data_IF_214905024499
#
_entry.id   IF_214905024499
#
_cell.length_a   1.000
_cell.length_b   1.000
_cell.length_c   1.000
_cell.angle_alpha   90.00
_cell.angle_beta   90.00
_cell.angle_gamma   90.00
#
_symmetry.space_group_name_H-M   'P 1'
#
loop_
_entity.id
_entity.type
_entity.pdbx_description
1 polymer ?
#
# COMPACT_ATOMS: atom_id res chain seq x y z
N UNK A 1 55.78 38.15 -23.30
CA UNK A 1 54.31 37.28 -23.70
C UNK A 1 54.18 36.69 -22.45
N UNK A 2 54.93 36.07 -21.70
CA UNK A 2 54.64 34.95 -21.19
C UNK A 2 54.20 34.61 -19.77
N UNK A 3 54.19 35.93 -18.82
CA UNK A 3 52.98 36.37 -18.01
C UNK A 3 52.05 36.89 -18.34
N UNK A 4 51.45 37.81 -19.70
CA UNK A 4 50.28 37.41 -20.11
C UNK A 4 49.34 36.54 -20.56
N UNK A 5 50.12 35.38 -20.72
CA UNK A 5 49.73 34.32 -21.13
C UNK A 5 49.29 33.65 -19.81
N UNK A 6 50.18 33.60 -18.75
CA UNK A 6 49.78 32.76 -17.36
C UNK A 6 48.70 33.39 -16.54
N UNK A 7 48.38 34.97 -17.15
CA UNK A 7 47.13 35.26 -16.30
C UNK A 7 45.88 35.09 -16.94
N UNK A 8 46.25 34.97 -18.28
CA UNK A 8 44.86 34.51 -19.14
C UNK A 8 44.07 33.28 -18.78
N UNK A 9 45.93 32.58 -18.70
CA UNK A 9 45.22 30.77 -18.30
C UNK A 9 44.76 30.91 -17.10
N UNK A 10 45.22 31.50 -15.70
CA UNK A 10 44.73 31.41 -14.58
C UNK A 10 43.47 31.98 -14.40
N UNK A 11 42.93 32.99 -15.33
CA UNK A 11 41.44 33.61 -15.82
C UNK A 11 40.58 32.26 -16.17
N UNK A 12 41.15 31.68 -16.37
CA UNK A 12 40.12 30.57 -18.09
C UNK A 12 39.90 29.52 -16.45
N UNK A 13 40.84 29.06 -16.15
CA UNK A 13 41.15 27.89 -15.01
C UNK A 13 40.04 28.59 -13.81
N UNK A 14 40.28 29.36 -13.61
CA UNK A 14 39.09 30.05 -12.59
C UNK A 14 37.50 30.24 -12.72
N UNK A 15 37.25 30.34 -14.04
CA UNK A 15 36.11 30.47 -14.79
C UNK A 15 35.76 28.70 -14.53
N UNK A 16 36.59 27.79 -15.35
CA UNK A 16 36.33 26.40 -15.40
C UNK A 16 35.63 25.79 -14.04
N UNK A 17 36.13 26.14 -12.76
CA UNK A 17 36.17 25.70 -11.57
C UNK A 17 34.79 26.33 -11.04
N UNK A 18 34.68 27.36 -11.10
CA UNK A 18 33.00 28.16 -10.93
C UNK A 18 31.61 27.31 -11.50
N UNK A 19 32.16 27.37 -12.99
CA UNK A 19 31.52 26.64 -13.51
C UNK A 19 30.96 25.19 -12.88
N UNK A 20 32.13 24.40 -12.95
CA UNK A 20 32.32 23.41 -12.29
C UNK A 20 31.63 23.21 -10.75
N UNK A 21 31.77 23.92 -9.80
CA UNK A 21 31.13 24.17 -8.42
C UNK A 21 29.42 23.94 -8.87
N UNK A 22 29.22 24.83 -9.79
CA UNK A 22 27.63 25.56 -9.98
C UNK A 22 26.88 23.97 -10.44
N UNK A 23 27.87 23.14 -11.67
CA UNK A 23 26.99 21.79 -12.46
C UNK A 23 27.16 20.60 -10.80
N UNK A 24 28.11 20.65 -10.10
CA UNK A 24 28.22 19.86 -9.17
C UNK A 24 26.45 20.42 -8.41
N UNK A 25 26.68 21.30 -7.59
CA UNK A 25 25.14 21.76 -7.13
C UNK A 25 24.12 21.48 -7.61
N UNK A 26 24.16 21.59 -9.19
CA UNK A 26 22.51 21.10 -9.99
C UNK A 26 22.69 19.70 -9.90
N UNK A 27 23.55 18.84 -10.24
CA UNK A 27 23.28 17.18 -10.53
C UNK A 27 22.96 16.81 -9.07
N UNK A 28 23.37 17.49 -7.38
CA UNK A 28 23.39 17.13 -6.25
C UNK A 28 21.48 17.29 -5.88
N UNK A 29 20.96 18.44 -6.76
CA UNK A 29 19.59 18.79 -6.53
C UNK A 29 19.07 17.71 -7.14
N UNK A 30 19.39 17.42 -8.18
CA UNK A 30 18.92 17.02 -9.77
C UNK A 30 19.04 15.19 -9.10
N UNK A 31 19.37 15.02 -8.47
CA UNK A 31 19.58 13.65 -7.31
C UNK A 31 18.73 13.22 -6.48
N UNK A 32 18.18 14.72 -5.59
CA UNK A 32 17.31 14.28 -4.47
C UNK A 32 15.87 14.18 -5.57
N UNK A 33 15.47 14.05 -6.33
CA UNK A 33 14.36 13.41 -7.22
C UNK A 33 14.42 12.29 -7.49
N UNK A 34 15.72 11.53 -7.89
CA UNK A 34 16.18 10.10 -8.08
C UNK A 34 15.69 9.39 -6.29
N UNK A 35 16.24 10.12 -5.15
CA UNK A 35 15.87 9.72 -4.32
C UNK A 35 14.68 9.23 -3.79
N UNK A 36 13.82 10.07 -4.20
CA UNK A 36 12.27 10.59 -3.62
C UNK A 36 11.93 9.09 -5.09
N UNK A 37 12.35 8.88 -6.02
CA UNK A 37 11.75 7.80 -7.01
C UNK A 37 12.23 6.60 -6.43
N UNK A 38 13.58 6.30 -6.23
CA UNK A 38 13.87 5.30 -5.23
C UNK A 38 12.86 4.75 -4.05
N UNK A 39 13.10 6.15 -3.19
CA UNK A 39 11.85 5.67 -2.05
C UNK A 39 10.66 5.10 -2.31
N UNK A 40 10.13 5.50 -3.91
CA UNK A 40 8.64 4.42 -4.05
C UNK A 40 8.85 3.27 -4.78
N UNK A 41 10.50 2.80 -5.21
CA UNK A 41 10.72 1.42 -5.52
C UNK A 41 10.37 0.48 -4.22
N UNK A 42 11.23 0.92 -3.55
CA UNK A 42 11.34 0.37 -1.84
C UNK A 42 10.35 0.38 -0.70
N UNK A 43 9.22 0.70 -0.96
CA UNK A 43 7.95 0.81 -0.24
C UNK A 43 7.15 -0.80 -0.29
N UNK A 44 6.84 -0.65 0.83
CA UNK A 44 6.40 -2.56 1.40
C UNK A 44 5.10 -2.41 0.24
N UNK A 45 4.91 -3.47 -0.41
CA UNK A 45 3.81 -3.96 -1.51
C UNK A 45 2.56 -4.34 -0.31
N UNK A 46 1.50 -4.27 -0.47
CA UNK A 46 0.31 -4.40 0.10
C UNK A 46 0.36 -6.29 -0.09
N UNK A 47 0.10 -6.05 1.42
CA UNK A 47 0.43 -7.97 2.12
C UNK A 47 -0.35 -8.78 1.11
N UNK A 48 -0.36 -8.70 -0.29
CA UNK A 48 -0.73 -10.46 -0.60
C UNK A 48 -0.56 -11.34 -0.01
N UNK A 49 -0.91 -11.54 1.56
CA UNK A 49 -0.77 -12.68 2.42
C UNK A 49 0.56 -13.64 1.87
N UNK A 50 1.38 -13.34 1.72
CA UNK A 50 2.41 -14.56 1.19
C UNK A 50 2.17 -15.62 2.42
N UNK A 51 1.49 -16.20 3.02
CA UNK A 51 0.58 -17.61 3.79
C UNK A 51 1.13 -18.23 2.54
N UNK A 52 2.15 -19.18 3.11
CA UNK A 52 2.77 -20.47 2.73
C UNK A 52 1.69 -21.38 1.87
N UNK A 53 0.11 -20.95 1.47
CA UNK A 53 -0.14 -22.09 0.92
C UNK A 53 -1.50 -21.39 0.57
N UNK A 54 -1.09 -20.24 -0.69
CA UNK A 54 -2.05 -19.18 -1.41
C UNK A 54 -2.87 -20.69 -2.32
N UNK A 55 -3.87 -21.09 -1.95
CA UNK A 55 -5.01 -21.69 -2.85
C UNK A 55 -6.14 -21.29 -3.61
N UNK A 56 -5.84 -21.69 -4.65
CA UNK A 56 -6.93 -21.24 -5.63
C UNK A 56 -7.81 -21.96 -4.99
N UNK A 57 -9.03 -20.81 -5.35
CA UNK A 57 -10.39 -21.77 -4.56
C UNK A 57 -10.91 -22.51 -5.44
N UNK A 58 -11.69 -23.43 -5.47
CA UNK A 58 -12.49 -24.71 -6.70
C UNK A 58 -12.90 -23.84 -7.29
N UNK A 59 -13.14 -24.11 -8.32
CA UNK A 59 -13.69 -23.22 -9.71
C UNK A 59 -14.88 -23.16 -9.57
N UNK A 60 -15.92 -23.85 -8.67
CA UNK A 60 -17.15 -23.64 -8.27
C UNK A 60 -17.36 -22.76 -7.54
N UNK A 61 -16.35 -22.29 -6.65
CA UNK A 61 -16.50 -21.09 -5.58
C UNK A 61 -16.40 -19.94 -6.07
N UNK A 62 -17.66 -19.18 -4.82
CA UNK A 62 -18.32 -19.31 -4.67
C UNK A 62 -19.66 -20.08 -4.75
N UNK A 63 -19.89 -21.08 -4.30
CA UNK A 63 -21.35 -22.24 -4.48
C UNK A 63 -22.80 -21.65 -3.82
N UNK A 64 -22.51 -21.56 -2.23
CA UNK A 64 -23.72 -20.90 -1.67
C UNK A 64 -23.74 -19.53 -1.28
N UNK A 65 -22.47 -18.66 -1.24
CA UNK A 65 -22.72 -17.65 -0.62
C UNK A 65 -22.79 -17.50 0.86
N UNK A 66 -22.26 -18.36 1.50
CA UNK A 66 -22.51 -18.19 2.80
C UNK A 66 -20.90 -16.79 3.24
N UNK A 67 -21.83 -16.30 3.96
CA UNK A 67 -20.46 -15.18 4.77
C UNK A 67 -20.59 -15.46 5.95
N UNK A 68 -19.30 -15.21 6.80
CA UNK A 68 -18.73 -15.35 8.72
C UNK A 68 -17.59 -14.69 8.78
N UNK A 69 -18.47 -13.68 9.69
CA UNK A 69 -17.34 -12.85 10.25
C UNK A 69 -17.21 -13.29 11.82
N UNK A 70 -15.71 -13.42 12.20
CA UNK A 70 -15.55 -13.95 13.27
C UNK A 70 -14.41 -13.25 13.84
N UNK A 71 -14.86 -12.62 15.17
CA UNK A 71 -13.79 -11.63 16.08
C UNK A 71 -13.25 -10.30 14.97
N UNK A 72 -13.91 -10.02 13.84
CA UNK A 72 -13.56 -9.24 13.01
C UNK A 72 -13.24 -7.86 13.48
N UNK A 73 -11.83 -7.60 13.39
CA UNK A 73 -11.10 -5.83 14.08
C UNK A 73 -10.86 -5.26 12.74
N UNK A 74 -11.13 -4.29 12.40
CA UNK A 74 -10.58 -3.17 11.69
C UNK A 74 -9.98 -1.72 11.94
N UNK A 75 -8.80 -1.68 11.88
CA UNK A 75 -8.10 -0.08 11.78
C UNK A 75 -7.85 0.38 10.63
N UNK A 76 -7.69 1.38 10.28
CA UNK A 76 -7.01 1.89 9.14
C UNK A 76 -5.55 2.36 9.28
N UNK A 77 -5.23 2.98 11.17
CA UNK A 77 -4.10 3.17 10.96
C UNK A 77 -3.68 2.46 12.65
N UNK A 78 -2.54 2.93 13.11
CA UNK A 78 -2.42 2.48 14.76
C UNK A 78 -3.09 2.64 15.54
N UNK A 79 -4.51 3.29 16.04
CA UNK A 79 -5.45 3.47 16.13
C UNK A 79 -6.27 2.82 17.00
N UNK A 80 -7.34 3.46 17.15
CA UNK A 80 -8.75 2.89 17.80
C UNK A 80 -9.57 2.29 16.78
N UNK A 81 -10.40 0.60 17.06
CA UNK A 81 -10.91 0.29 15.85
C UNK A 81 -11.85 0.33 15.29
N UNK A 82 -12.23 0.60 13.91
CA UNK A 82 -13.55 0.96 13.22
C UNK A 82 -14.10 0.28 13.53
N UNK A 83 -14.34 -1.20 13.60
CA UNK A 83 -15.02 -2.63 13.46
C UNK A 83 -14.30 -3.09 14.65
N UNK A 84 -15.23 -3.36 15.67
CA UNK A 84 -14.62 -4.25 16.66
C UNK A 84 -15.47 -5.29 17.20
N UNK A 85 -14.67 -6.53 16.99
CA UNK A 85 -14.98 -7.85 17.43
C UNK A 85 -16.51 -8.28 16.44
N UNK A 86 -16.45 -8.14 15.65
CA UNK A 86 -17.69 -8.48 14.88
C UNK A 86 -17.75 -9.79 14.79
N UNK A 87 -18.92 -10.30 14.74
CA UNK A 87 -19.38 -11.67 15.08
C UNK A 87 -20.75 -11.83 14.35
N UNK A 88 -20.83 -12.58 12.89
CA UNK A 88 -21.95 -12.94 12.70
C UNK A 88 -21.86 -13.43 11.19
N UNK A 89 -23.01 -13.95 11.00
CA UNK A 89 -22.87 -15.04 9.66
C UNK A 89 -24.26 -14.64 8.69
N UNK A 90 -24.01 -14.54 7.77
CA UNK A 90 -25.01 -14.38 6.80
C UNK A 90 -25.35 -15.59 6.09
N UNK A 91 -26.57 -15.64 5.70
CA UNK A 91 -26.67 -17.36 5.37
C UNK A 91 -27.23 -17.35 4.01
N UNK A 92 -26.91 -18.31 2.84
CA UNK A 92 -26.99 -18.17 1.49
C UNK A 92 -28.23 -17.72 1.41
N UNK A 93 -28.34 -16.92 0.41
CA UNK A 93 -29.43 -16.12 -0.61
C UNK A 93 -30.30 -15.49 0.49
N UNK A 94 -29.70 -14.84 1.37
CA UNK A 94 -30.12 -13.63 2.29
C UNK A 94 -29.82 -12.73 2.11
N UNK A 95 -31.21 -11.80 2.13
CA UNK A 95 -31.01 -10.13 2.33
C UNK A 95 -30.89 -9.51 3.28
N UNK A 96 -29.70 -8.84 3.63
CA UNK A 96 -29.43 -8.32 4.64
C UNK A 96 -29.30 -6.70 4.34
N UNK A 97 -29.97 -6.25 5.16
CA UNK A 97 -29.42 -4.07 5.17
C UNK A 97 -29.30 -3.79 6.39
N UNK A 98 -28.13 -3.03 6.13
CA UNK A 98 -27.01 -2.27 7.43
C UNK A 98 -27.69 -0.96 7.47
N UNK A 99 -27.66 -1.02 8.59
CA UNK A 99 -28.31 0.67 9.49
C UNK A 99 -27.66 1.39 10.23
N UNK A 100 -27.44 2.40 10.30
CA UNK A 100 -26.86 3.25 11.39
C UNK A 100 -26.23 4.75 11.31
N UNK A 101 -26.22 5.25 12.31
CA UNK A 101 -25.70 6.95 12.21
C UNK A 101 -24.28 6.76 11.22
N UNK A 102 -24.36 7.79 10.48
CA UNK A 102 -22.59 8.40 9.90
C UNK A 102 -21.79 8.34 11.00
N UNK A 103 -20.69 7.74 10.17
CA UNK A 103 -19.14 7.30 11.28
C UNK A 103 -19.40 6.03 12.03
N UNK A 104 -20.87 5.01 11.69
CA UNK A 104 -20.69 3.81 12.38
C UNK A 104 -19.90 2.56 11.90
N UNK A 105 -19.14 2.81 10.95
CA UNK A 105 -18.04 2.14 10.17
C UNK A 105 -18.76 1.05 9.28
N UNK A 106 -20.21 1.39 8.90
CA UNK A 106 -20.96 0.73 7.53
C UNK A 106 -20.25 0.42 6.41
N UNK A 107 -19.81 1.61 5.96
CA UNK A 107 -18.52 1.19 4.63
C UNK A 107 -16.88 0.34 4.87
N UNK A 108 -17.08 0.74 6.04
CA UNK A 108 -15.58 -0.26 6.58
C UNK A 108 -16.29 -1.42 6.81
N UNK A 109 -17.21 -2.36 7.23
CA UNK A 109 -17.62 -3.53 6.61
C UNK A 109 -17.36 -3.85 5.52
N UNK A 110 -18.52 -3.06 5.03
CA UNK A 110 -17.38 -3.22 2.97
C UNK A 110 -15.97 -3.44 2.54
N UNK A 111 -15.45 -2.47 3.29
CA UNK A 111 -14.30 -2.60 3.32
C UNK A 111 -13.41 -3.81 3.45
N UNK A 112 -13.74 -4.07 4.55
CA UNK A 112 -13.47 -5.56 5.35
C UNK A 112 -13.77 -6.78 4.51
N UNK A 113 -15.17 -7.48 4.38
CA UNK A 113 -15.46 -7.70 3.05
C UNK A 113 -14.39 -8.14 1.44
N UNK A 114 -14.38 -6.73 1.48
CA UNK A 114 -13.17 -6.68 -0.01
C UNK A 114 -11.81 -6.86 0.17
N UNK A 115 -11.81 -6.82 1.34
CA UNK A 115 -10.45 -6.85 1.91
C UNK A 115 -9.26 -5.59 1.22
N UNK A 116 -10.12 -4.14 1.42
CA UNK A 116 -9.54 -3.09 1.23
C UNK A 116 -8.87 -2.41 2.42
N UNK A 117 -8.81 -2.93 3.51
CA UNK A 117 -8.50 -2.65 4.51
C UNK A 117 -7.59 -3.66 5.39
N UNK A 118 -6.45 -3.42 6.15
CA UNK A 118 -5.65 -4.53 7.26
C UNK A 118 -6.88 -5.18 8.09
N UNK A 119 -7.56 -6.37 8.09
CA UNK A 119 -8.56 -6.40 9.50
C UNK A 119 -7.66 -7.42 10.14
N UNK A 120 -8.09 -7.76 11.37
CA UNK A 120 -7.65 -9.30 12.38
C UNK A 120 -9.13 -9.71 12.68
N UNK A 121 -8.53 -11.22 12.64
CA UNK A 121 -9.66 -12.02 13.18
C UNK A 121 -10.05 -12.71 11.47
N UNK A 122 -11.05 -13.47 11.34
CA UNK A 122 -11.24 -14.25 10.31
C UNK A 122 -13.12 -13.86 9.43
N UNK A 123 -12.88 -13.22 8.00
CA UNK A 123 -14.01 -13.59 7.20
C UNK A 123 -13.82 -14.76 6.51
N UNK A 124 -15.09 -15.66 6.53
CA UNK A 124 -15.12 -16.72 5.54
C UNK A 124 -15.92 -16.83 4.48
N UNK A 125 -15.94 -17.20 3.29
CA UNK A 125 -16.50 -16.98 2.68
C UNK A 125 -17.27 -18.54 1.44
N UNK A 126 -18.03 -19.58 1.81
CA UNK A 126 -18.25 -20.67 2.00
C UNK A 126 -17.12 -21.49 2.69
N UNK A 127 -17.06 -21.49 3.69
CA UNK A 127 -16.00 -21.90 4.90
C UNK A 127 -14.51 -21.36 4.59
N UNK A 128 -14.58 -20.63 3.23
CA UNK A 128 -12.73 -20.97 2.72
C UNK A 128 -12.44 -18.84 3.19
N UNK A 129 -11.47 -19.09 4.56
CA UNK A 129 -11.44 -18.06 4.84
C UNK A 129 -10.58 -17.06 3.40
N UNK A 130 -11.05 -16.02 3.63
CA UNK A 130 -10.70 -15.19 2.26
C UNK A 130 -9.51 -14.64 2.61
N UNK A 131 -8.55 -14.54 3.54
CA UNK A 131 -7.27 -14.40 3.90
C UNK A 131 -6.17 -15.16 2.85
N UNK A 132 -7.06 -16.67 2.55
CA UNK A 132 -5.84 -17.58 2.04
C UNK A 132 -6.26 -17.54 0.37
N UNK A 133 -7.14 -16.64 -0.13
CA UNK A 133 -7.50 -17.01 -1.47
C UNK A 133 -6.49 -15.51 -1.64
N UNK A 134 -6.25 -16.29 -3.37
CA UNK A 134 -5.30 -14.81 -4.28
C UNK A 134 -6.21 -14.01 -4.65
N UNK A 135 -6.21 -12.95 -4.28
CA UNK A 135 -7.06 -11.48 -4.95
C UNK A 135 -6.75 -11.41 -6.37
N UNK A 136 -5.67 -12.26 -7.44
CA UNK A 136 -5.60 -11.79 -8.23
C UNK A 136 -4.84 -13.39 -8.86
N UNK A 137 -5.34 -13.75 -10.26
CA UNK A 137 -5.27 -14.85 -10.67
C UNK A 137 -3.88 -14.82 -11.84
#
# INVERSE_FOLDING_TARGET
GDVGLVISQSLILTGMLQFGIRQSAEVASQMTSVERLMQYTRLDKEEVSQSCSVKKPDRDWPKNGEIEFKNVNLSYTNGEPVLKNLNFTIKPGEKIGIVGRTGAGKSSLIAALFRLAPTEGAIRIDNADISDIRLHD
#
